data_IF_929365044364
#
_entry.id   IF_929365044364
#
_cell.length_a   1.000
_cell.length_b   1.000
_cell.length_c   1.000
_cell.angle_alpha   90.00
_cell.angle_beta   90.00
_cell.angle_gamma   90.00
#
_symmetry.space_group_name_H-M   'P 1'
#
loop_
_entity.id
_entity.type
_entity.pdbx_description
1 polymer ?
#
# COMPACT_ATOMS: atom_id res chain seq x y z
N UNK A 1 50.95 35.54 2.17
CA UNK A 1 49.43 35.34 1.40
C UNK A 1 48.62 34.03 1.61
N UNK A 2 47.88 33.70 2.93
CA UNK A 2 46.66 33.90 3.13
C UNK A 2 45.74 32.71 1.63
N UNK A 3 45.25 31.35 2.77
CA UNK A 3 44.30 30.76 2.35
C UNK A 3 42.91 31.44 1.88
N UNK A 4 42.38 30.93 1.14
CA UNK A 4 41.11 29.41 1.63
C UNK A 4 41.06 28.25 0.84
N UNK A 5 41.18 27.75 1.35
CA UNK A 5 40.19 26.68 2.24
C UNK A 5 38.81 26.81 2.18
N UNK A 6 38.11 25.49 1.82
CA UNK A 6 37.11 24.76 2.49
C UNK A 6 36.39 23.37 1.89
N UNK A 7 36.93 22.29 1.44
CA UNK A 7 36.04 21.22 2.98
C UNK A 7 35.55 20.62 2.57
N UNK A 8 35.92 19.53 1.92
CA UNK A 8 36.33 18.32 3.14
C UNK A 8 35.00 17.02 3.17
N UNK A 9 34.82 16.20 2.35
CA UNK A 9 34.46 14.67 3.20
C UNK A 9 33.29 14.98 3.77
N UNK A 10 32.04 13.93 3.62
CA UNK A 10 30.84 14.06 4.56
C UNK A 10 30.11 12.89 4.14
N UNK A 11 30.72 12.13 3.68
CA UNK A 11 29.41 10.78 3.49
C UNK A 11 29.31 10.09 4.72
N UNK A 12 28.09 10.50 5.14
CA UNK A 12 27.57 10.05 6.59
C UNK A 12 27.10 8.94 6.31
N UNK A 13 27.43 7.71 6.64
CA UNK A 13 26.23 6.25 6.27
C UNK A 13 25.04 6.55 6.77
N UNK A 14 24.23 6.47 6.16
CA UNK A 14 22.74 6.05 6.22
C UNK A 14 22.48 5.64 7.46
N UNK A 15 21.73 6.68 8.47
CA UNK A 15 21.35 5.90 9.66
C UNK A 15 21.01 4.53 9.69
N UNK A 16 21.22 3.65 10.30
CA UNK A 16 21.38 1.86 10.45
C UNK A 16 19.40 1.57 10.22
N UNK A 17 19.00 2.46 10.76
CA UNK A 17 17.18 2.84 10.79
C UNK A 17 16.81 3.18 9.02
N UNK A 18 17.12 3.77 8.08
CA UNK A 18 17.17 4.37 6.99
C UNK A 18 16.85 2.75 5.99
N UNK A 19 17.81 1.53 6.21
CA UNK A 19 18.08 0.71 5.75
C UNK A 19 16.56 -0.36 6.13
N UNK A 20 16.10 -0.46 7.16
CA UNK A 20 15.53 -1.16 7.76
C UNK A 20 13.76 -0.54 7.16
N UNK A 21 13.81 0.58 7.34
CA UNK A 21 12.76 1.48 6.75
C UNK A 21 12.39 0.61 5.32
N UNK A 22 13.45 1.10 4.34
CA UNK A 22 13.97 0.53 3.44
C UNK A 22 12.90 -0.98 2.91
N UNK A 23 13.87 -1.66 3.68
CA UNK A 23 13.01 -3.38 4.28
C UNK A 23 11.82 -3.13 3.93
N UNK A 24 11.37 -3.10 5.14
CA UNK A 24 9.86 -2.99 5.81
C UNK A 24 8.64 -2.27 4.20
N UNK A 25 8.85 -1.15 3.49
CA UNK A 25 8.15 -1.00 2.60
C UNK A 25 8.21 -1.85 1.62
N UNK A 26 9.27 -2.87 1.19
CA UNK A 26 8.71 -4.34 0.30
C UNK A 26 8.46 -5.49 1.07
N UNK A 27 8.27 -5.65 2.39
CA UNK A 27 7.82 -6.93 2.60
C UNK A 27 6.32 -7.31 2.69
N UNK A 28 5.93 -6.46 1.75
CA UNK A 28 4.58 -7.17 1.02
C UNK A 28 4.52 -7.49 -0.12
N UNK A 29 5.54 -6.96 -0.70
CA UNK A 29 5.67 -7.35 -2.38
C UNK A 29 5.82 -8.83 -2.54
N UNK A 30 6.58 -9.40 -2.14
CA UNK A 30 6.82 -11.20 -2.11
C UNK A 30 5.16 -11.65 -2.17
N UNK A 31 4.78 -11.10 -1.31
CA UNK A 31 2.90 -12.12 -0.66
C UNK A 31 2.11 -11.68 -2.09
N UNK A 32 2.25 -9.91 -2.48
CA UNK A 32 1.43 -9.68 -3.99
C UNK A 32 2.00 -10.67 -5.40
N UNK A 33 3.54 -10.54 -5.19
CA UNK A 33 3.81 -11.65 -6.33
C UNK A 33 3.38 -13.04 -6.07
N UNK A 34 3.20 -13.34 -5.07
CA UNK A 34 2.47 -14.87 -4.95
C UNK A 34 1.29 -15.12 -5.28
N UNK A 35 0.65 -13.57 -5.03
CA UNK A 35 -0.59 -13.65 -5.48
C UNK A 35 -1.27 -13.75 -6.93
N UNK A 36 -0.36 -12.77 -7.32
CA UNK A 36 -0.18 -12.58 -8.74
C UNK A 36 -0.01 -13.71 -10.14
N UNK A 37 0.61 -14.50 -9.20
CA UNK A 37 1.62 -15.91 -9.66
C UNK A 37 0.14 -17.34 -9.74
N UNK A 38 -0.30 -17.16 -8.53
CA UNK A 38 -1.94 -17.98 -7.88
C UNK A 38 -2.94 -17.35 -8.94
N UNK A 39 -3.54 -16.02 -9.06
CA UNK A 39 -4.84 -15.76 -9.71
C UNK A 39 -4.33 -15.40 -10.85
N UNK A 40 -3.36 -15.25 -11.66
CA UNK A 40 -3.26 -13.92 -12.48
C UNK A 40 -2.32 -15.17 -13.79
N UNK A 41 -1.41 -15.73 -13.12
CA UNK A 41 -0.57 -16.21 -14.40
C UNK A 41 -1.00 -17.69 -14.43
N UNK A 42 -2.06 -18.19 -13.96
CA UNK A 42 -2.15 -19.61 -13.50
C UNK A 42 -3.81 -19.57 -13.85
N UNK A 43 -4.56 -18.18 -14.83
CA UNK A 43 -6.05 -18.37 -15.34
C UNK A 43 -5.75 -18.23 -16.41
N UNK A 44 -6.08 -18.99 -17.38
CA UNK A 44 -6.80 -18.89 -18.64
C UNK A 44 -6.52 -17.77 -19.86
N UNK A 45 -7.67 -16.92 -18.44
CA UNK A 45 -8.20 -15.82 -18.88
C UNK A 45 -7.05 -14.62 -18.72
N UNK A 46 -6.48 -14.87 -18.12
CA UNK A 46 -4.82 -13.40 -17.91
C UNK A 46 -3.96 -13.35 -17.63
N UNK A 47 -3.56 -14.42 -17.99
CA UNK A 47 -2.03 -15.08 -18.14
C UNK A 47 -1.26 -14.71 -18.73
N UNK A 48 -1.65 -14.06 -19.78
CA UNK A 48 -0.99 -12.63 -20.87
C UNK A 48 -0.71 -11.51 -20.25
N UNK A 49 -1.31 -11.12 -18.98
CA UNK A 49 -1.15 -10.02 -18.51
C UNK A 49 -0.87 -10.09 -17.20
N UNK A 50 0.08 -10.82 -16.77
CA UNK A 50 0.16 -11.40 -15.34
C UNK A 50 1.60 -9.90 -15.30
N UNK A 51 1.99 -9.86 -16.18
CA UNK A 51 3.21 -8.66 -15.54
C UNK A 51 2.49 -6.98 -15.76
N UNK A 52 1.91 -6.89 -16.41
CA UNK A 52 1.21 -5.34 -15.96
C UNK A 52 0.40 -5.64 -14.60
N UNK A 53 -0.40 -6.38 -14.12
CA UNK A 53 -1.20 -6.81 -13.14
C UNK A 53 -0.42 -6.99 -12.14
N UNK A 54 0.73 -7.12 -12.03
CA UNK A 54 1.84 -6.97 -10.73
C UNK A 54 2.65 -5.72 -10.63
N UNK A 55 2.57 -5.16 -12.13
CA UNK A 55 3.15 -3.76 -11.59
C UNK A 55 1.77 -2.63 -11.62
N UNK A 56 0.79 -3.12 -11.47
CA UNK A 56 -0.71 -2.33 -11.65
C UNK A 56 -0.47 -2.18 -9.27
N UNK A 57 -0.61 -3.66 -9.44
CA UNK A 57 -0.86 -3.88 -7.73
C UNK A 57 0.43 -3.35 -6.87
N UNK A 58 1.76 -3.65 -7.37
CA UNK A 58 2.99 -3.02 -6.68
C UNK A 58 2.99 -1.57 -6.78
N UNK A 59 2.21 -1.09 -7.68
CA UNK A 59 2.41 0.71 -7.87
C UNK A 59 1.31 0.80 -6.71
N UNK A 60 0.21 0.42 -6.51
CA UNK A 60 -1.16 0.83 -5.72
C UNK A 60 -0.11 0.10 -3.77
N UNK A 61 0.38 -1.03 -4.12
CA UNK A 61 1.21 -1.06 -2.56
C UNK A 61 1.87 -0.28 -2.06
N UNK A 62 2.59 0.50 -3.27
CA UNK A 62 3.72 2.12 -2.86
C UNK A 62 2.88 3.50 -2.90
N UNK A 63 1.93 3.60 -3.12
CA UNK A 63 0.94 5.00 -3.30
C UNK A 63 0.63 5.11 -2.17
N UNK A 64 1.65 6.02 -1.29
CA UNK A 64 1.23 6.66 0.20
C UNK A 64 -0.22 7.54 -0.25
N UNK A 65 -0.97 7.93 -1.16
CA UNK A 65 -2.06 9.36 -1.27
C UNK A 65 -3.05 7.89 -1.55
N UNK A 66 -3.12 6.50 -1.31
CA UNK A 66 -4.79 5.80 -1.22
C UNK A 66 -5.32 5.76 -0.05
N UNK A 67 -4.52 5.67 0.69
CA UNK A 67 -5.05 6.24 1.97
C UNK A 67 -6.29 7.35 2.22
N UNK A 68 -5.46 8.32 1.89
CA UNK A 68 -5.66 9.78 1.75
C UNK A 68 -7.24 10.38 0.36
N UNK A 69 -7.09 9.21 -0.36
CA UNK A 69 -8.18 8.93 -1.38
C UNK A 69 -9.10 8.23 -0.98
N UNK A 70 -9.26 7.67 -0.45
CA UNK A 70 -10.39 6.53 -0.33
C UNK A 70 -11.61 7.46 0.55
N UNK A 71 -12.30 6.85 0.24
CA UNK A 71 -13.64 7.42 0.50
C UNK A 71 -14.92 6.88 1.93
N UNK A 72 -13.88 6.22 2.23
CA UNK A 72 -14.69 5.38 3.57
C UNK A 72 -14.09 5.54 4.37
N UNK A 73 -12.80 5.86 4.54
CA UNK A 73 -11.40 6.22 5.13
C UNK A 73 -10.54 5.19 5.22
N UNK A 74 -9.66 4.97 6.11
CA UNK A 74 -8.79 3.65 6.13
C UNK A 74 -9.52 2.47 5.75
N UNK A 75 -9.12 1.46 5.13
CA UNK A 75 -10.18 0.60 4.73
C UNK A 75 -10.15 -0.85 5.73
N UNK A 76 -8.28 -0.75 6.47
CA UNK A 76 -7.80 -1.64 7.41
C UNK A 76 -7.12 -1.07 7.98
N UNK A 77 -6.74 -1.92 9.52
CA UNK A 77 -5.83 -1.57 10.25
C UNK A 77 -4.48 -1.59 9.70
N UNK A 78 -4.14 -0.73 9.28
CA UNK A 78 -2.54 -0.82 8.63
C UNK A 78 -1.55 -1.09 9.81
N UNK A 79 -0.03 -2.05 9.17
CA UNK A 79 0.85 -2.14 9.83
C UNK A 79 1.69 -1.25 10.31
N UNK A 80 1.49 -0.90 11.56
CA UNK A 80 2.78 0.17 11.65
C UNK A 80 4.03 -0.60 12.58
N UNK A 81 4.89 0.26 11.75
CA UNK A 81 6.42 -0.86 12.04
C UNK A 81 7.09 0.70 12.87
N UNK A 82 7.76 0.55 14.08
CA UNK A 82 8.32 1.27 14.88
C UNK A 82 9.42 1.04 14.56
N UNK A 83 10.13 1.61 13.81
CA UNK A 83 11.78 1.75 13.84
C UNK A 83 12.40 1.67 14.65
N UNK A 84 13.28 0.37 15.47
CA UNK A 84 13.76 0.63 16.82
C UNK A 84 15.11 1.61 16.93
N UNK A 85 14.70 2.20 17.32
CA UNK A 85 15.42 3.55 18.06
C UNK A 85 16.29 2.52 19.27
N UNK A 86 17.85 2.34 19.06
CA UNK A 86 18.23 1.40 20.37
C UNK A 86 17.68 2.49 21.72
N UNK A 87 17.44 2.26 22.69
CA UNK A 87 17.73 2.05 24.22
C UNK A 87 18.40 3.58 24.21
N UNK A 88 18.18 4.91 24.63
CA UNK A 88 18.81 5.67 25.08
C UNK A 88 18.03 6.86 25.74
N UNK A 89 16.18 6.91 26.40
CA UNK A 89 15.79 8.08 26.63
C UNK A 89 16.73 8.41 27.93
N UNK A 90 18.13 9.02 27.55
CA UNK A 90 18.60 10.05 28.57
C UNK A 90 17.90 11.12 28.75
N UNK A 91 16.77 11.03 30.21
CA UNK A 91 16.39 11.92 30.80
C UNK A 91 16.94 13.33 30.66
N UNK A 92 17.07 14.55 30.03
CA UNK A 92 16.80 15.54 30.21
C UNK A 92 16.10 17.00 30.25
N UNK A 93 15.72 17.35 30.78
CA UNK A 93 14.81 18.35 31.46
C UNK A 93 15.39 19.67 30.53
N UNK A 94 14.86 20.01 29.42
CA UNK A 94 14.79 21.53 28.10
C UNK A 94 14.27 21.67 27.62
N UNK A 95 13.34 22.62 27.56
CA UNK A 95 12.37 23.58 26.64
C UNK A 95 13.38 23.88 25.62
N UNK A 96 12.86 23.09 23.92
CA UNK A 96 12.54 23.78 22.92
C UNK A 96 12.01 23.27 21.54
N UNK A 97 11.16 23.46 21.19
CA UNK A 97 10.58 23.24 19.45
C UNK A 97 11.18 22.66 18.48
N UNK A 98 10.67 21.12 18.21
CA UNK A 98 11.15 20.20 17.27
C UNK A 98 10.65 18.83 16.92
N UNK A 99 8.91 18.99 17.37
CA UNK A 99 8.74 17.46 17.34
C UNK A 99 9.09 16.37 16.30
N UNK A 100 10.46 15.55 16.52
CA UNK A 100 9.94 14.48 15.82
C UNK A 100 9.82 13.56 16.45
N UNK A 101 8.46 12.93 16.16
CA UNK A 101 7.89 11.77 16.85
C UNK A 101 8.56 10.14 16.75
N UNK A 102 8.77 9.63 17.09
CA UNK A 102 9.24 8.57 16.75
C UNK A 102 8.30 7.47 15.42
N UNK A 103 9.42 7.67 14.36
CA UNK A 103 8.50 7.68 12.63
C UNK A 103 7.61 6.46 12.63
N UNK A 104 6.44 6.76 13.45
CA UNK A 104 5.38 5.18 12.84
C UNK A 104 5.41 5.11 11.56
N UNK A 105 6.09 3.64 10.76
CA UNK A 105 6.23 3.71 9.53
C UNK A 105 4.99 2.98 8.71
N UNK A 106 3.83 3.01 7.98
CA UNK A 106 2.90 2.34 7.45
C UNK A 106 3.86 1.15 6.31
N UNK A 107 3.13 0.38 6.66
CA UNK A 107 3.58 -1.06 5.38
C UNK A 107 2.30 -1.81 5.14
N UNK A 108 1.47 -1.76 3.97
CA UNK A 108 2.54 -1.18 2.79
C UNK A 108 2.52 0.54 3.41
N UNK A 109 3.25 1.32 2.23
CA UNK A 109 2.82 2.94 2.24
C UNK A 109 1.56 2.99 1.86
N UNK A 110 0.28 2.17 0.92
CA UNK A 110 -0.23 2.04 0.92
C UNK A 110 -1.86 2.46 2.11
N UNK A 111 -1.54 1.27 3.00
CA UNK A 111 -2.32 0.92 4.30
C UNK A 111 -2.99 0.50 3.90
N UNK A 112 -3.10 -0.67 2.24
CA UNK A 112 -3.93 -1.53 2.66
C UNK A 112 -2.99 -3.18 2.57
N UNK A 113 -3.47 -3.77 3.37
CA UNK A 113 -2.24 -4.96 3.35
C UNK A 113 -2.93 -5.96 2.32
N UNK A 114 -1.94 -6.62 2.02
CA UNK A 114 -2.35 -7.46 1.09
C UNK A 114 -3.25 -8.65 1.28
N UNK A 115 -4.22 -9.30 1.03
CA UNK A 115 -4.72 -10.91 0.84
C UNK A 115 -5.15 -11.61 -0.69
N UNK A 116 -5.54 -12.82 -0.44
CA UNK A 116 -5.61 -13.78 -0.93
C UNK A 116 -6.45 -13.53 -2.18
N UNK A 117 -6.27 -13.25 -3.45
CA UNK A 117 -6.66 -12.82 -4.27
C UNK A 117 -7.25 -10.88 -4.65
N UNK A 118 -5.94 -10.59 -4.19
CA UNK A 118 -6.01 -9.00 -4.31
C UNK A 118 -5.90 -8.89 -5.46
N UNK A 119 -5.35 -9.38 -6.81
CA UNK A 119 -4.70 -9.29 -8.15
C UNK A 119 -5.65 -9.28 -8.82
N UNK A 120 -6.85 -10.04 -8.38
CA UNK A 120 -7.98 -9.86 -9.04
C UNK A 120 -8.94 -8.89 -9.48
N UNK A 121 -8.71 -7.97 -8.51
CA UNK A 121 -9.21 -6.53 -8.37
C UNK A 121 -8.53 -5.95 -9.52
N UNK A 122 -7.26 -6.26 -10.40
CA UNK A 122 -6.65 -5.46 -11.23
C UNK A 122 -6.29 -6.23 -12.82
N UNK A 123 -6.69 -7.61 -12.52
CA UNK A 123 -7.30 -8.03 -13.71
C UNK A 123 -7.88 -7.99 -15.02
N UNK A 124 -9.17 -6.88 -14.23
CA UNK A 124 -10.20 -6.76 -15.20
C UNK A 124 -9.45 -4.86 -16.03
N UNK A 125 -8.84 -4.73 -15.59
CA UNK A 125 -8.16 -3.33 -16.07
C UNK A 125 -7.00 -3.55 -17.05
N UNK A 126 -6.25 -4.29 -16.68
CA UNK A 126 -5.27 -5.10 -18.02
C UNK A 126 -5.96 -5.16 -19.23
N UNK A 127 -7.07 -5.65 -19.58
CA UNK A 127 -7.59 -5.37 -20.86
C UNK A 127 -7.82 -4.29 -21.43
N UNK A 128 -7.96 -2.87 -20.30
CA UNK A 128 -8.22 -1.48 -21.01
C UNK A 128 -7.30 -1.03 -21.92
N UNK A 129 -6.08 -1.11 -20.87
CA UNK A 129 -4.60 -0.37 -21.36
C UNK A 129 -3.32 -1.64 -20.96
N UNK A 130 -2.43 -1.93 -21.95
CA UNK A 130 -1.27 -2.32 -22.24
C UNK A 130 -0.30 -1.49 -21.29
N UNK A 131 -0.47 -0.45 -20.99
CA UNK A 131 0.49 0.92 -20.46
C UNK A 131 -0.24 1.35 -18.68
N UNK A 132 0.89 0.98 -18.02
CA UNK A 132 0.72 1.01 -16.56
C UNK A 132 0.49 2.40 -16.48
N UNK A 133 1.07 3.39 -17.26
CA UNK A 133 0.63 5.01 -16.92
C UNK A 133 -0.63 4.90 -17.07
N UNK A 134 -1.35 4.32 -18.10
CA UNK A 134 -3.22 5.02 -18.30
C UNK A 134 -3.94 3.92 -17.70
N UNK A 135 -3.67 2.79 -17.20
CA UNK A 135 -4.36 1.53 -16.29
C UNK A 135 -3.81 2.05 -15.02
N UNK A 136 -3.71 2.66 -14.70
CA UNK A 136 -3.32 2.19 -12.96
C UNK A 136 -3.63 3.58 -11.97
N UNK A 137 -3.90 4.81 -12.98
CA UNK A 137 -4.56 6.09 -12.63
C UNK A 137 -6.28 5.39 -11.98
N UNK A 138 -6.83 4.84 -13.24
CA UNK A 138 -7.92 4.30 -13.73
C UNK A 138 -7.95 3.49 -12.24
N UNK A 139 -7.16 2.15 -12.11
CA UNK A 139 -6.95 1.18 -10.96
C UNK A 139 -7.41 1.91 -9.86
N UNK A 140 -6.52 2.73 -9.47
CA UNK A 140 -6.71 3.55 -8.37
C UNK A 140 -7.73 4.41 -7.70
N UNK A 141 -7.91 5.11 -9.06
CA UNK A 141 -9.20 5.59 -8.90
C UNK A 141 -10.61 4.71 -8.20
N UNK A 142 -10.81 3.67 -9.00
CA UNK A 142 -11.55 2.41 -8.39
C UNK A 142 -11.53 2.23 -7.46
N UNK A 143 -10.52 1.79 -7.23
CA UNK A 143 -10.34 1.21 -5.89
C UNK A 143 -10.33 2.30 -4.97
N UNK A 144 -10.08 3.71 -5.02
CA UNK A 144 -10.40 4.24 -3.62
C UNK A 144 -11.91 4.59 -3.63
N UNK A 145 -12.54 4.92 -4.66
CA UNK A 145 -14.16 4.52 -4.38
C UNK A 145 -14.86 3.89 -4.50
N UNK A 146 -14.67 2.74 -4.55
CA UNK A 146 -15.33 1.51 -4.43
C UNK A 146 -14.94 0.08 -4.17
N UNK A 147 -13.56 -0.28 -3.87
CA UNK A 147 -13.20 -1.39 -3.12
C UNK A 147 -12.87 -1.10 -1.57
N UNK A 148 -12.34 0.24 -1.13
CA UNK A 148 -11.99 0.59 -0.29
C UNK A 148 -13.46 0.02 0.84
N UNK A 149 -14.81 0.14 0.26
CA UNK A 149 -15.98 0.36 0.81
C UNK A 149 -15.89 -1.51 1.19
N UNK A 150 -15.56 -1.92 0.23
CA UNK A 150 -15.62 -3.80 0.33
C UNK A 150 -14.82 -4.86 1.73
N UNK A 151 -14.07 -3.57 2.08
CA UNK A 151 -12.69 -4.06 2.96
C UNK A 151 -13.17 -3.25 4.25
N UNK A 152 -14.03 -2.29 4.14
CA UNK A 152 -14.69 -1.74 5.47
C UNK A 152 -16.08 -2.51 6.16
N UNK A 153 -16.19 -3.23 7.45
CA UNK A 153 -17.06 -3.92 8.15
C UNK A 153 -17.88 -2.53 8.37
N UNK A 154 -19.20 -2.02 7.53
CA UNK A 154 -20.05 -0.49 8.07
C UNK A 154 -21.21 -1.06 7.94
N UNK A 155 -22.23 -0.47 8.38
CA UNK A 155 -24.02 -0.55 7.98
C UNK A 155 -24.48 0.34 6.94
N UNK A 156 -23.19 1.18 6.60
CA UNK A 156 -23.52 2.11 5.50
C UNK A 156 -24.34 1.68 4.20
N UNK A 157 -24.92 2.18 3.21
CA UNK A 157 -25.32 1.55 2.14
C UNK A 157 -24.26 1.80 1.04
N UNK A 158 -23.78 0.48 0.52
CA UNK A 158 -22.48 0.32 -0.32
C UNK A 158 -21.07 -0.18 0.38
N UNK A 159 -21.14 -1.01 1.24
CA UNK A 159 -20.44 -2.15 2.34
C UNK A 159 -20.83 -3.18 1.86
N UNK A 160 -19.81 -4.01 1.83
CA UNK A 160 -19.84 -5.81 1.82
C UNK A 160 -21.18 -6.11 2.16
N UNK A 161 -21.57 -5.87 3.54
CA UNK A 161 -22.83 -6.47 4.44
C UNK A 161 -24.09 -6.00 3.80
N UNK A 162 -24.24 -4.69 3.05
CA UNK A 162 -25.35 -4.42 2.02
C UNK A 162 -25.10 -5.45 0.84
N UNK A 163 -24.28 -5.82 0.21
CA UNK A 163 -24.09 -6.30 -0.61
C UNK A 163 -24.35 -8.14 -0.44
N UNK A 164 -24.16 -8.52 0.52
CA UNK A 164 -24.71 -9.72 1.17
C UNK A 164 -26.62 -10.10 1.57
N UNK A 165 -26.56 -8.88 2.14
CA UNK A 165 -28.14 -8.72 2.51
C UNK A 165 -29.00 -9.14 1.03
N UNK A 166 -28.49 -8.03 0.29
CA UNK A 166 -29.23 -7.93 -1.14
C UNK A 166 -29.36 -9.89 -1.84
N UNK A 167 -27.97 -10.52 -1.56
CA UNK A 167 -27.96 -12.16 -2.38
C UNK A 167 -28.92 -12.92 -1.22
N UNK A 168 -28.77 -12.31 0.06
CA UNK A 168 -29.38 -13.46 0.98
C UNK A 168 -31.01 -12.87 0.08
N UNK A 169 -31.30 -12.08 0.34
CA UNK A 169 -32.82 -11.82 -0.19
C UNK A 169 -33.75 -12.17 -1.78
N UNK A 170 -32.51 -12.16 -2.03
CA UNK A 170 -32.79 -12.73 -4.11
C UNK A 170 -31.59 -13.93 -4.03
N UNK A 171 -32.52 -15.04 -3.63
CA UNK A 171 -32.09 -16.62 -3.56
C UNK A 171 -32.46 -16.69 -5.30
N UNK A 172 -32.86 -16.35 -6.29
CA UNK A 172 -33.29 -16.62 -7.47
C UNK A 172 -32.01 -15.98 -8.13
N UNK A 173 -31.15 -15.10 -8.30
CA UNK A 173 -30.14 -14.77 -8.71
C UNK A 173 -28.88 -15.82 -9.17
N UNK A 174 -29.32 -16.93 -9.69
CA UNK A 174 -28.28 -17.71 -10.22
C UNK A 174 -26.88 -17.44 -11.29
N UNK A 175 -25.82 -16.88 -11.05
CA UNK A 175 -24.88 -16.89 -11.21
C UNK A 175 -24.30 -18.15 -12.15
#
# INVERSE_FOLDING_TARGET
MVHPERCLAGGSPAPPGAAAARYLAWLTDDVLRLDVAEHCANDVSYFPFDEIVEAMVLALSRDSKVMACCECGPPQIPIVACPETNTAAVQGDGENCGQEQPGLLLVPPCGVVPFRGFSNYACPFAFLADRLETVYPLFRAFYCRHLCRLHTLSSEPRTLLQLCELFLVCPNYVI
#
